data_IF_809301219642
#
_entry.id   IF_809301219642
#
_cell.length_a   1.000
_cell.length_b   1.000
_cell.length_c   1.000
_cell.angle_alpha   90.00
_cell.angle_beta   90.00
_cell.angle_gamma   90.00
#
_symmetry.space_group_name_H-M   'P 1'
#
loop_
_entity.id
_entity.type
_entity.pdbx_description
1 polymer ?
#
# COMPACT_ATOMS: atom_id res chain seq x y z
N UNK A 1 58.65 2.66 33.93
CA UNK A 1 57.06 2.58 33.95
C UNK A 1 56.75 2.10 32.70
N UNK A 2 56.42 1.06 32.05
CA UNK A 2 55.71 0.71 30.61
C UNK A 2 54.41 0.93 30.53
N UNK A 3 53.88 2.20 29.91
CA UNK A 3 52.64 1.97 29.55
C UNK A 3 52.54 1.44 28.29
N UNK A 4 51.41 0.47 28.38
CA UNK A 4 51.04 -0.30 27.56
C UNK A 4 49.88 0.12 27.01
N UNK A 5 50.37 0.70 25.50
CA UNK A 5 49.04 1.69 24.75
C UNK A 5 47.95 -0.03 24.54
N UNK A 6 46.95 0.15 25.13
CA UNK A 6 46.01 -1.39 24.82
C UNK A 6 45.57 -0.37 23.33
N UNK A 7 45.33 -1.44 22.19
CA UNK A 7 45.10 -1.01 21.07
C UNK A 7 43.60 -1.55 21.44
N UNK A 8 42.66 -0.53 20.47
CA UNK A 8 41.16 -0.40 20.20
C UNK A 8 41.27 -1.77 19.27
N UNK A 9 40.71 -3.15 19.78
CA UNK A 9 40.56 -4.18 18.64
C UNK A 9 39.24 -3.61 18.15
N UNK A 10 39.26 -3.94 16.51
CA UNK A 10 38.78 -3.67 15.61
C UNK A 10 37.02 -3.80 16.06
N UNK A 11 36.43 -2.91 16.84
CA UNK A 11 34.94 -3.10 16.66
C UNK A 11 34.52 -3.95 15.44
N UNK A 12 33.72 -4.85 15.03
CA UNK A 12 33.14 -5.50 13.87
C UNK A 12 32.56 -4.39 13.58
N UNK A 13 32.69 -4.14 12.07
CA UNK A 13 31.78 -2.69 11.38
C UNK A 13 30.49 -3.72 11.67
N UNK A 14 29.77 -3.22 12.58
CA UNK A 14 28.47 -3.22 11.83
C UNK A 14 27.89 -3.12 10.68
N UNK A 15 28.09 -4.01 9.33
CA UNK A 15 27.56 -3.53 8.12
C UNK A 15 25.79 -3.20 8.08
N UNK A 16 25.74 -1.93 8.52
CA UNK A 16 24.19 -1.06 8.39
C UNK A 16 23.91 -1.35 7.10
N UNK A 17 23.44 -2.44 7.03
CA UNK A 17 22.85 -2.55 5.67
C UNK A 17 21.77 -1.38 5.09
N UNK A 18 22.15 -0.52 4.33
CA UNK A 18 21.90 0.34 3.46
C UNK A 18 21.04 -0.02 2.33
N UNK A 19 19.74 0.16 2.56
CA UNK A 19 18.98 0.00 1.55
C UNK A 19 18.93 0.84 0.73
N UNK A 20 19.25 -0.20 -0.85
CA UNK A 20 19.28 1.49 -1.48
C UNK A 20 17.78 1.26 -2.25
N UNK A 21 17.66 3.10 -2.18
CA UNK A 21 16.24 3.61 -2.73
C UNK A 21 16.19 2.89 -4.36
N UNK A 22 17.25 3.15 -4.74
CA UNK A 22 16.87 2.18 -6.23
C UNK A 22 16.19 0.91 -6.43
N UNK A 23 16.34 0.21 -5.18
CA UNK A 23 15.70 -1.05 -5.06
C UNK A 23 14.36 -0.84 -5.14
N UNK A 24 14.01 -0.02 -4.20
CA UNK A 24 12.31 0.18 -3.87
C UNK A 24 11.90 1.18 -4.81
N UNK A 25 12.61 1.76 -5.97
CA UNK A 25 11.85 2.32 -7.03
C UNK A 25 11.78 1.08 -7.95
N UNK A 26 12.53 -0.02 -8.03
CA UNK A 26 12.02 -1.32 -9.10
C UNK A 26 11.30 -1.86 -8.82
N UNK A 27 10.41 -1.87 -7.27
CA UNK A 27 9.49 -2.64 -6.92
C UNK A 27 7.94 -2.27 -7.79
N UNK A 28 8.42 -1.13 -8.17
CA UNK A 28 7.70 -0.10 -9.03
C UNK A 28 7.18 -1.05 -10.74
N UNK A 29 7.66 -1.64 -10.46
CA UNK A 29 8.55 -2.23 -11.79
C UNK A 29 6.73 -3.68 -12.35
N UNK A 30 6.45 -3.21 -11.05
CA UNK A 30 5.30 -4.22 -11.19
C UNK A 30 3.95 -3.53 -11.80
N UNK A 31 3.98 -2.43 -11.53
CA UNK A 31 2.99 -1.43 -12.53
C UNK A 31 3.09 -2.20 -14.25
N UNK A 32 3.89 -1.73 -14.88
CA UNK A 32 4.16 -2.15 -16.29
C UNK A 32 3.99 -4.03 -16.80
N UNK A 33 4.83 -4.34 -15.67
CA UNK A 33 4.40 -5.84 -15.48
C UNK A 33 3.00 -6.52 -15.79
N UNK A 34 2.19 -5.55 -14.92
CA UNK A 34 0.42 -6.06 -14.81
C UNK A 34 -0.53 -5.56 -16.09
N UNK A 35 0.18 -4.48 -16.47
CA UNK A 35 -0.23 -3.72 -17.65
C UNK A 35 -0.29 -4.61 -18.52
N UNK A 36 1.23 -4.87 -19.08
CA UNK A 36 1.68 -5.48 -20.24
C UNK A 36 0.39 -7.14 -20.19
N UNK A 37 0.98 -7.43 -18.94
CA UNK A 37 -0.10 -9.30 -18.61
C UNK A 37 -1.29 -8.92 -18.84
N UNK A 38 -1.73 -7.64 -18.65
CA UNK A 38 -3.47 -7.56 -18.73
C UNK A 38 -3.66 -7.29 -20.22
N UNK A 39 -2.87 -6.42 -21.26
CA UNK A 39 -2.75 -6.23 -22.37
C UNK A 39 -3.02 -7.67 -23.72
N UNK A 40 -1.93 -8.44 -22.90
CA UNK A 40 -1.45 -9.48 -23.16
C UNK A 40 -2.78 -10.87 -23.16
N UNK A 41 -3.45 -10.63 -22.21
CA UNK A 41 -4.54 -11.40 -21.87
C UNK A 41 -6.04 -10.79 -22.66
N UNK A 42 -5.95 -9.48 -22.92
CA UNK A 42 -6.85 -8.85 -23.86
C UNK A 42 -6.57 -9.29 -25.32
N UNK A 43 -5.21 -9.45 -25.75
CA UNK A 43 -5.05 -9.68 -26.95
C UNK A 43 -4.86 -11.32 -27.72
N UNK A 44 -4.73 -12.28 -26.48
CA UNK A 44 -4.06 -13.48 -27.11
C UNK A 44 -4.56 -14.71 -26.45
N UNK A 45 -4.82 -14.21 -24.73
CA UNK A 45 -5.47 -15.55 -24.06
C UNK A 45 -7.30 -15.02 -24.35
N UNK A 46 -7.54 -13.79 -24.70
CA UNK A 46 -9.30 -13.46 -25.09
C UNK A 46 -10.37 -13.54 -23.49
N UNK A 47 -9.33 -12.82 -22.44
CA UNK A 47 -9.93 -12.50 -21.18
C UNK A 47 -9.41 -13.75 -20.40
N UNK A 48 -8.97 -15.03 -20.58
CA UNK A 48 -8.50 -16.03 -19.86
C UNK A 48 -8.14 -16.05 -18.30
N UNK A 49 -7.33 -14.96 -18.33
CA UNK A 49 -6.63 -14.49 -16.77
C UNK A 49 -8.09 -13.71 -15.84
N UNK A 50 -8.41 -12.81 -16.86
CA UNK A 50 -9.75 -12.22 -16.27
C UNK A 50 -11.02 -12.88 -15.59
N UNK A 51 -10.68 -14.06 -16.50
CA UNK A 51 -12.12 -14.90 -15.78
C UNK A 51 -11.72 -15.96 -14.65
N UNK A 52 -10.26 -16.56 -14.90
CA UNK A 52 -9.26 -17.25 -13.78
C UNK A 52 -9.06 -16.58 -12.68
N UNK A 53 -8.74 -15.45 -12.59
CA UNK A 53 -8.26 -14.72 -11.48
C UNK A 53 -9.48 -14.93 -10.29
N UNK A 54 -9.71 -14.66 -9.05
CA UNK A 54 -9.96 -13.81 -8.09
C UNK A 54 -11.07 -12.48 -8.54
N UNK A 55 -12.14 -12.59 -8.75
CA UNK A 55 -13.18 -11.18 -9.07
C UNK A 55 -13.73 -10.74 -8.16
N UNK A 56 -14.49 -11.47 -7.21
CA UNK A 56 -15.24 -11.48 -6.05
C UNK A 56 -14.14 -11.97 -4.29
N UNK A 57 -15.03 -10.89 -3.61
CA UNK A 57 -14.50 -11.52 -1.99
C UNK A 57 -14.79 -12.81 -1.94
N UNK A 58 -15.85 -13.54 -2.21
CA UNK A 58 -15.47 -14.79 -2.08
C UNK A 58 -14.56 -15.91 -1.81
N UNK A 59 -13.57 -15.02 -2.95
CA UNK A 59 -12.18 -15.74 -3.44
C UNK A 59 -11.05 -14.71 -2.03
N UNK A 60 -11.88 -14.24 -1.35
CA UNK A 60 -11.21 -13.32 0.04
C UNK A 60 -9.54 -14.43 0.74
N UNK A 61 -10.27 -15.68 0.85
CA UNK A 61 -8.92 -16.58 1.28
C UNK A 61 -7.80 -16.35 0.72
N UNK A 62 -7.84 -16.35 -1.03
CA UNK A 62 -6.82 -16.74 -1.80
C UNK A 62 -5.93 -14.66 -1.43
N UNK A 63 -6.84 -14.41 -1.47
CA UNK A 63 -6.31 -12.60 -1.34
C UNK A 63 -5.67 -12.24 -0.27
N UNK A 64 -6.24 -12.92 1.29
CA UNK A 64 -5.64 -13.32 2.71
C UNK A 64 -4.46 -14.09 2.92
N UNK A 65 -4.47 -15.04 2.16
CA UNK A 65 -3.44 -16.04 2.11
C UNK A 65 -2.19 -15.15 1.08
N UNK A 66 -2.24 -14.81 -0.12
CA UNK A 66 -1.04 -14.04 -0.34
C UNK A 66 -0.66 -12.32 -0.33
N UNK A 67 -1.73 -12.01 0.42
CA UNK A 67 -1.51 -10.62 0.94
C UNK A 67 -1.98 -9.96 2.31
N UNK A 68 -2.76 -10.77 2.85
CA UNK A 68 -3.29 -10.22 4.49
C UNK A 68 -2.34 -11.12 5.32
N UNK A 69 -2.38 -12.39 5.22
CA UNK A 69 -1.71 -13.37 6.40
C UNK A 69 -0.53 -13.47 6.49
N UNK A 70 0.18 -13.16 5.36
CA UNK A 70 1.66 -13.32 5.67
C UNK A 70 2.52 -12.32 6.13
N UNK A 71 1.78 -11.10 5.27
CA UNK A 71 2.11 -9.86 6.10
C UNK A 71 1.99 -9.68 7.55
N UNK A 72 1.04 -9.87 8.39
CA UNK A 72 -0.01 -10.10 9.57
C UNK A 72 1.09 -10.50 10.70
N UNK A 73 1.43 -11.75 10.25
CA UNK A 73 1.85 -13.17 10.50
C UNK A 73 3.42 -12.59 10.90
N UNK A 74 4.18 -12.02 9.68
CA UNK A 74 5.45 -11.53 9.78
C UNK A 74 5.78 -10.18 11.05
N UNK A 75 5.06 -9.90 10.39
CA UNK A 75 5.14 -7.90 11.65
C UNK A 75 4.70 -8.86 13.02
N UNK A 76 3.49 -9.88 13.39
CA UNK A 76 3.51 -10.45 14.69
C UNK A 76 5.11 -11.29 15.00
N UNK A 77 5.57 -11.77 14.15
CA UNK A 77 6.68 -13.00 14.54
C UNK A 77 8.08 -11.64 14.76
N UNK A 78 7.98 -10.37 13.65
CA UNK A 78 9.19 -9.50 14.50
C UNK A 78 8.89 -8.56 15.62
N UNK A 79 7.67 -8.62 15.91
CA UNK A 79 7.30 -7.90 17.36
C UNK A 79 7.67 -8.62 18.20
N UNK A 80 7.04 -10.25 17.86
CA UNK A 80 7.54 -11.39 19.05
C UNK A 80 8.69 -11.71 19.65
N UNK A 81 9.55 -11.19 18.22
CA UNK A 81 10.84 -11.92 18.62
C UNK A 81 12.07 -10.79 18.51
N UNK A 82 11.83 -9.26 18.79
CA UNK A 82 12.50 -8.35 19.10
C UNK A 82 11.96 -7.85 20.50
N UNK A 83 12.78 -8.30 21.74
CA UNK A 83 12.57 -8.36 23.05
C UNK A 83 12.95 -6.80 23.53
N UNK A 84 13.87 -5.99 22.67
CA UNK A 84 13.74 -4.90 23.04
C UNK A 84 12.91 -3.50 22.50
N UNK A 85 12.56 -3.99 21.06
CA UNK A 85 11.04 -3.40 21.08
C UNK A 85 9.84 -3.83 21.34
N UNK A 86 9.46 -4.74 22.38
CA UNK A 86 8.51 -4.86 22.87
C UNK A 86 8.55 -4.22 24.36
N UNK A 87 9.61 -4.18 24.80
CA UNK A 87 10.31 -3.72 26.38
C UNK A 87 10.07 -1.95 26.37
N UNK A 88 10.52 -1.84 25.35
CA UNK A 88 10.35 0.07 24.55
C UNK A 88 8.99 0.42 24.39
N UNK A 89 8.21 -0.34 23.51
CA UNK A 89 6.81 -0.34 23.15
C UNK A 89 5.59 -0.33 23.78
N UNK A 90 5.89 -1.48 24.99
CA UNK A 90 4.63 -2.25 25.89
C UNK A 90 3.26 -1.51 26.16
N UNK A 91 3.28 -0.46 26.46
CA UNK A 91 2.14 0.46 26.98
C UNK A 91 1.23 0.55 25.74
N UNK A 92 2.18 1.16 24.43
CA UNK A 92 1.52 1.27 23.25
C UNK A 92 0.88 0.06 22.55
N UNK A 93 1.27 -1.14 22.44
CA UNK A 93 1.35 -2.41 22.29
C UNK A 93 0.17 -2.67 22.90
N UNK A 94 0.21 -2.73 24.24
CA UNK A 94 -1.38 -3.25 24.99
C UNK A 94 -2.40 -2.22 24.62
N UNK A 95 -2.39 -1.02 24.53
CA UNK A 95 -2.91 -0.16 24.06
C UNK A 95 -3.73 -0.61 22.78
N UNK A 96 -3.09 -0.71 21.85
CA UNK A 96 -3.22 -0.75 20.46
C UNK A 96 -4.02 -2.49 20.51
N UNK A 97 -3.45 -3.25 21.28
CA UNK A 97 -3.92 -4.96 21.23
C UNK A 97 -5.63 -4.96 21.61
N UNK A 98 -5.60 -3.92 22.82
CA UNK A 98 -7.18 -3.56 23.70
C UNK A 98 -7.90 -3.21 22.56
N UNK A 99 -7.96 -1.74 21.69
CA UNK A 99 -8.49 -1.35 21.11
C UNK A 99 -8.85 -1.79 20.08
N UNK A 100 -7.63 -2.86 19.23
CA UNK A 100 -8.13 -4.19 18.20
C UNK A 100 -9.47 -4.54 18.74
N UNK A 101 -9.10 -5.76 19.91
CA UNK A 101 -10.52 -6.59 20.58
C UNK A 101 -11.28 -5.80 20.17
N UNK A 102 -11.57 -4.61 21.67
CA UNK A 102 -13.11 -3.64 21.34
C UNK A 102 -13.50 -3.52 20.23
N UNK A 103 -12.62 -2.92 19.35
CA UNK A 103 -13.69 -2.28 17.77
C UNK A 103 -13.26 -3.54 16.96
N UNK A 104 -12.65 -4.40 16.44
CA UNK A 104 -13.20 -5.62 15.86
C UNK A 104 -13.87 -6.98 16.24
N UNK A 105 -13.63 -7.09 17.88
CA UNK A 105 -14.71 -8.25 18.51
C UNK A 105 -16.09 -7.24 19.32
N UNK A 106 -15.85 -6.79 19.79
CA UNK A 106 -16.93 -6.07 20.35
C UNK A 106 -18.05 -5.23 19.39
N UNK A 107 -17.22 -4.12 18.71
CA UNK A 107 -17.59 -3.47 17.66
C UNK A 107 -18.35 -4.20 16.26
N UNK A 108 -17.49 -5.36 16.41
CA UNK A 108 -18.69 -6.33 14.96
C UNK A 108 -19.76 -6.96 15.16
N UNK A 109 -20.08 -6.89 16.87
CA UNK A 109 -21.82 -7.30 17.04
C UNK A 109 -22.74 -5.85 17.35
N UNK A 110 -22.27 -5.17 17.08
CA UNK A 110 -23.31 -3.81 17.47
C UNK A 110 -23.03 -3.12 16.11
N UNK A 111 -21.69 -3.00 15.02
CA UNK A 111 -21.47 -2.57 14.20
C UNK A 111 -22.38 -2.69 13.00
N UNK A 112 -23.21 -2.28 12.18
CA UNK A 112 -23.65 -2.98 10.87
C UNK A 112 -22.33 -3.27 9.87
N UNK A 113 -22.46 -4.10 9.12
CA UNK A 113 -21.42 -5.14 8.37
C UNK A 113 -21.03 -3.81 7.16
N UNK A 114 -21.80 -3.49 6.32
CA UNK A 114 -21.41 -2.72 5.29
C UNK A 114 -20.40 -1.07 6.60
N UNK A 115 -20.75 -0.46 7.64
CA UNK A 115 -20.08 0.38 7.82
C UNK A 115 -18.73 -0.17 8.29
N UNK A 116 -19.13 -1.17 9.01
CA UNK A 116 -17.38 -1.89 9.96
C UNK A 116 -16.56 -1.95 8.24
N UNK A 117 -17.24 -2.52 7.58
CA UNK A 117 -16.32 -2.71 6.36
C UNK A 117 -15.86 -1.85 5.48
N UNK A 118 -16.47 -0.78 5.16
CA UNK A 118 -15.81 0.42 4.48
C UNK A 118 -14.55 1.14 5.90
N UNK A 119 -15.38 1.43 6.68
CA UNK A 119 -14.34 1.41 8.12
C UNK A 119 -13.26 1.25 7.72
N UNK A 120 -12.92 -0.30 8.16
CA UNK A 120 -11.81 -1.30 8.02
C UNK A 120 -11.19 -1.57 6.60
N UNK A 121 -11.51 -1.06 5.48
CA UNK A 121 -11.55 -1.20 4.19
C UNK A 121 -10.64 0.23 3.74
N UNK A 122 -11.24 1.46 4.63
CA UNK A 122 -10.59 2.85 4.32
C UNK A 122 -9.36 3.08 5.02
N UNK A 123 -9.51 2.31 6.68
CA UNK A 123 -8.03 2.52 7.27
C UNK A 123 -7.12 0.95 6.62
N UNK A 124 -7.51 0.35 6.26
CA UNK A 124 -6.24 -0.46 5.18
C UNK A 124 -5.59 0.24 4.15
N UNK A 125 -6.62 1.05 3.13
CA UNK A 125 -5.92 1.81 1.78
C UNK A 125 -5.28 3.00 2.82
N UNK A 126 -5.42 3.54 3.68
CA UNK A 126 -4.90 4.42 4.39
C UNK A 126 -3.50 3.97 4.68
N UNK A 127 -3.47 3.13 5.12
CA UNK A 127 -2.06 2.66 5.85
C UNK A 127 -1.31 2.09 4.96
N UNK A 128 -1.56 1.53 4.01
CA UNK A 128 -0.61 0.59 2.79
C UNK A 128 -0.39 2.50 1.74
N UNK A 129 -1.43 3.02 1.61
CA UNK A 129 -0.93 4.44 0.80
C UNK A 129 -0.44 5.42 1.38
N UNK A 130 -0.29 5.53 2.80
CA UNK A 130 0.39 6.46 3.73
C UNK A 130 1.67 5.77 3.78
N UNK A 131 1.95 4.44 4.32
CA UNK A 131 3.60 4.03 4.19
C UNK A 131 4.33 4.76 2.58
N UNK A 132 3.52 4.67 1.58
CA UNK A 132 4.49 4.55 -0.01
C UNK A 132 4.56 6.08 0.00
N UNK A 133 3.65 7.28 0.12
CA UNK A 133 3.74 8.16 0.36
C UNK A 133 4.77 8.80 1.12
N UNK A 134 4.99 8.03 2.42
CA UNK A 134 5.42 8.03 3.79
C UNK A 134 6.91 8.41 2.75
N UNK A 135 7.59 7.23 2.21
CA UNK A 135 8.89 6.25 1.81
C UNK A 135 9.43 8.13 0.54
N UNK A 136 7.81 8.01 -0.40
CA UNK A 136 8.20 9.01 -1.42
C UNK A 136 8.69 10.74 -0.65
N UNK A 137 8.16 11.12 0.48
CA UNK A 137 8.21 11.87 0.69
C UNK A 137 9.87 12.47 1.43
N UNK A 138 10.67 11.19 1.99
CA UNK A 138 12.05 11.56 2.20
C UNK A 138 12.79 11.32 0.96
N UNK A 139 12.77 10.77 0.02
CA UNK A 139 13.20 11.12 -1.30
C UNK A 139 12.75 12.18 -2.28
N UNK A 140 11.61 12.36 -2.37
CA UNK A 140 11.03 13.77 -3.17
C UNK A 140 11.18 15.66 -2.16
N UNK A 141 11.51 15.18 -1.07
CA UNK A 141 11.31 16.15 0.05
C UNK A 141 10.15 17.35 -0.54
N UNK A 142 8.83 17.18 -0.59
CA UNK A 142 7.96 17.89 -1.39
C UNK A 142 7.34 18.72 0.11
N UNK A 143 7.13 20.21 0.01
CA UNK A 143 6.59 20.64 0.94
C UNK A 143 5.57 20.44 1.49
N UNK A 144 4.46 19.91 2.72
CA UNK A 144 4.42 19.78 3.47
C UNK A 144 2.62 19.40 2.85
N UNK A 145 2.14 20.52 1.77
CA UNK A 145 1.21 21.01 1.73
C UNK A 145 0.68 19.79 0.66
N UNK A 146 1.93 19.84 -0.43
CA UNK A 146 2.02 19.21 -1.71
C UNK A 146 1.66 17.21 -1.15
N UNK A 147 2.47 17.11 -0.22
CA UNK A 147 2.65 15.64 0.04
C UNK A 147 1.38 15.68 0.69
N UNK A 148 0.51 16.27 1.57
CA UNK A 148 -0.95 16.21 2.12
C UNK A 148 -1.70 16.01 0.70
N UNK A 149 -1.72 16.82 0.00
CA UNK A 149 -2.65 17.13 -1.22
C UNK A 149 -2.51 15.38 -2.05
N UNK A 150 -1.30 15.10 -2.48
CA UNK A 150 -0.82 13.93 -3.17
C UNK A 150 -1.56 12.59 -2.60
N UNK A 151 -1.36 12.58 -0.84
CA UNK A 151 -1.93 11.80 0.17
C UNK A 151 -3.15 11.37 -0.07
N UNK A 152 -3.80 12.30 0.35
CA UNK A 152 -5.42 12.42 0.43
C UNK A 152 -6.32 11.98 -0.91
N UNK A 153 -5.48 12.71 -2.24
CA UNK A 153 -6.08 12.11 -3.12
C UNK A 153 -5.89 10.74 -3.56
N UNK A 154 -4.75 10.56 -3.22
CA UNK A 154 -4.60 8.74 -3.50
C UNK A 154 -5.55 8.13 -2.39
N UNK A 155 -5.61 8.49 -0.76
CA UNK A 155 -6.50 7.70 -0.27
C UNK A 155 -7.41 7.47 -0.42
N UNK A 156 -8.00 9.18 -0.86
CA UNK A 156 -9.82 9.21 -1.42
C UNK A 156 -9.91 8.30 -2.76
N UNK A 157 -9.25 8.11 -3.75
CA UNK A 157 -8.97 7.17 -5.21
C UNK A 157 -8.81 5.55 -4.33
N UNK A 158 -8.31 5.61 -3.83
CA UNK A 158 -7.87 4.00 -3.35
C UNK A 158 -9.11 3.75 -2.75
N UNK A 159 -10.19 4.40 -1.67
CA UNK A 159 -10.77 4.20 -1.09
C UNK A 159 -12.28 3.37 -1.53
N UNK A 160 -12.21 4.16 -2.49
CA UNK A 160 -13.42 4.63 -3.47
C UNK A 160 -13.28 3.50 -4.76
N UNK A 161 -12.22 3.17 -4.50
CA UNK A 161 -11.85 1.78 -5.83
C UNK A 161 -11.70 0.55 -5.28
N UNK A 162 -11.73 0.46 -3.47
CA UNK A 162 -10.91 -0.78 -2.79
C UNK A 162 -12.68 -0.86 -2.54
N UNK A 163 -13.60 0.15 -2.63
CA UNK A 163 -15.30 -0.45 -2.29
C UNK A 163 -16.23 -0.39 -3.51
N UNK A 164 -15.54 0.06 -4.47
CA UNK A 164 -15.84 -0.25 -5.77
C UNK A 164 -15.90 -2.04 -6.07
N UNK A 165 -14.61 -2.99 -5.97
CA UNK A 165 -14.09 -3.95 -5.90
C UNK A 165 -14.35 -4.46 -5.31
N UNK A 166 -14.90 -4.53 -4.02
CA UNK A 166 -15.75 -5.65 -2.72
C UNK A 166 -16.49 -5.66 -2.26
N UNK A 167 -17.33 -4.47 -2.34
CA UNK A 167 -18.78 -4.15 -2.16
C UNK A 167 -19.72 -4.19 -3.86
N UNK A 168 -19.75 -4.41 -4.97
CA UNK A 168 -19.80 -4.39 -6.15
C UNK A 168 -20.72 -5.20 -6.30
N UNK A 169 -21.07 -6.77 -5.81
CA UNK A 169 -22.65 -7.55 -5.33
C UNK A 169 -23.10 -7.03 -3.93
N UNK A 170 -23.24 -6.07 -3.80
CA UNK A 170 -23.85 -5.41 -2.72
C UNK A 170 -24.25 -3.98 -2.74
N UNK A 171 -24.67 -3.33 -3.67
CA UNK A 171 -24.24 -2.19 -4.66
C UNK A 171 -25.08 -2.34 -5.72
N UNK A 172 -26.23 -1.20 -5.98
CA UNK A 172 -26.86 -0.96 -7.02
C UNK A 172 -26.13 -0.46 -8.15
N UNK A 173 -26.76 -1.29 -9.87
CA UNK A 173 -25.67 -0.40 -10.52
C UNK A 173 -25.50 0.48 -10.98
N UNK A 174 -26.20 1.72 -10.32
CA UNK A 174 -25.96 3.18 -10.08
C UNK A 174 -24.88 3.57 -9.34
N UNK A 175 -24.92 2.94 -8.35
CA UNK A 175 -24.08 3.67 -6.91
C UNK A 175 -22.57 2.95 -7.40
N UNK A 176 -22.30 1.96 -8.16
CA UNK A 176 -20.96 1.40 -8.67
C UNK A 176 -20.43 2.19 -9.81
N UNK A 177 -21.55 3.10 -10.83
CA UNK A 177 -20.72 3.64 -11.63
C UNK A 177 -20.68 5.43 -11.10
N UNK A 178 -21.33 5.82 -9.90
CA UNK A 178 -21.06 6.78 -9.14
C UNK A 178 -19.71 6.96 -8.40
N UNK A 179 -19.34 5.32 -7.68
CA UNK A 179 -17.95 5.11 -7.12
C UNK A 179 -16.75 5.60 -8.19
N UNK A 180 -16.94 4.54 -9.50
CA UNK A 180 -16.05 4.92 -10.57
C UNK A 180 -15.67 5.96 -11.16
N UNK A 181 -16.65 6.36 -11.37
CA UNK A 181 -16.94 8.46 -11.84
C UNK A 181 -16.45 8.98 -10.55
N UNK A 182 -16.56 9.04 -9.50
CA UNK A 182 -16.04 9.52 -8.40
C UNK A 182 -13.98 9.24 -8.29
N UNK A 183 -14.07 8.18 -8.20
CA UNK A 183 -12.39 7.36 -8.83
C UNK A 183 -11.70 8.01 -9.97
N UNK A 184 -12.45 7.78 -10.72
CA UNK A 184 -12.00 8.21 -11.96
C UNK A 184 -11.47 10.35 -11.92
N UNK A 185 -12.53 10.59 -11.37
CA UNK A 185 -12.64 12.27 -10.87
C UNK A 185 -10.92 12.53 -9.94
N UNK A 186 -10.91 11.29 -8.83
CA UNK A 186 -9.70 11.71 -7.85
C UNK A 186 -8.08 11.23 -8.49
N UNK A 187 -8.91 10.54 -9.36
CA UNK A 187 -7.20 9.79 -10.32
C UNK A 187 -6.87 10.97 -11.25
N UNK A 188 -8.06 11.94 -11.72
CA UNK A 188 -7.40 13.04 -12.84
C UNK A 188 -7.11 13.88 -11.98
N UNK A 189 -7.76 14.20 -10.58
CA UNK A 189 -7.19 14.98 -10.17
C UNK A 189 -5.90 15.37 -9.12
N UNK A 190 -5.07 13.79 -8.87
CA UNK A 190 -3.94 13.17 -8.56
C UNK A 190 -2.94 13.17 -9.62
N UNK A 191 -3.21 12.99 -10.71
CA UNK A 191 -2.25 13.32 -11.71
C UNK A 191 -2.03 14.65 -12.23
N UNK A 192 -3.11 15.65 -12.55
CA UNK A 192 -2.63 17.28 -12.69
C UNK A 192 -2.27 17.73 -11.73
N UNK A 193 -2.30 17.54 -9.87
CA UNK A 193 -1.79 17.80 -8.50
C UNK A 193 -0.24 17.09 -8.87
N UNK A 194 0.06 16.02 -9.41
CA UNK A 194 1.15 15.48 -9.54
C UNK A 194 1.90 16.31 -10.13
N UNK A 195 1.97 16.66 -12.09
CA UNK A 195 2.13 17.49 -12.80
C UNK A 195 2.32 19.33 -11.73
N UNK A 196 1.57 19.41 -11.17
CA UNK A 196 1.99 20.90 -10.28
C UNK A 196 3.13 20.26 -9.04
N UNK A 197 2.44 19.83 -8.65
CA UNK A 197 3.61 19.37 -7.69
C UNK A 197 5.36 18.91 -7.66
N UNK A 198 5.41 18.40 -9.30
CA UNK A 198 6.93 17.91 -9.75
C UNK A 198 7.77 19.05 -10.16
N UNK A 199 7.24 20.59 -10.27
CA UNK A 199 7.87 21.69 -9.74
C UNK A 199 8.88 21.46 -8.85
N UNK A 200 8.40 20.85 -7.81
CA UNK A 200 9.28 20.71 -6.23
C UNK A 200 10.21 19.71 -6.25
N UNK A 201 9.97 18.72 -7.02
CA UNK A 201 11.55 17.78 -7.39
C UNK A 201 12.44 18.08 -8.02
N UNK A 202 13.62 18.23 -7.22
CA UNK A 202 14.88 18.69 -7.88
C UNK A 202 15.51 17.57 -8.87
N UNK A 203 15.45 16.13 -7.98
CA UNK A 203 15.76 15.38 -9.27
C UNK A 203 15.28 14.28 -9.93
N UNK A 204 15.76 14.00 -10.89
CA UNK A 204 15.47 13.04 -11.68
C UNK A 204 14.85 12.13 -11.05
N UNK A 205 15.52 11.32 -10.13
CA UNK A 205 15.18 9.54 -9.34
C UNK A 205 14.28 10.13 -8.29
N UNK A 206 13.67 11.98 -7.85
CA UNK A 206 12.95 11.71 -6.97
C UNK A 206 11.31 11.61 -8.24
N UNK A 207 11.27 12.31 -9.54
CA UNK A 207 10.41 12.63 -10.01
C UNK A 207 9.67 11.06 -10.55
N UNK A 208 10.69 9.77 -10.70
CA UNK A 208 10.23 9.03 -11.20
C UNK A 208 9.72 8.25 -9.84
N UNK A 209 10.17 8.64 -8.10
CA UNK A 209 9.16 7.65 -7.14
C UNK A 209 8.18 8.13 -7.30
N UNK A 210 7.82 9.94 -7.40
CA UNK A 210 6.76 10.59 -7.41
C UNK A 210 5.46 9.94 -8.76
N UNK A 211 6.20 10.06 -9.66
CA UNK A 211 5.34 9.41 -10.74
C UNK A 211 4.93 7.73 -10.60
N UNK A 212 5.67 7.29 -9.77
CA UNK A 212 5.05 5.80 -9.74
C UNK A 212 4.45 5.30 -8.30
N UNK A 213 4.35 6.09 -7.28
CA UNK A 213 3.40 6.49 -6.19
C UNK A 213 1.88 6.74 -6.92
N UNK A 214 1.87 7.77 -7.99
CA UNK A 214 0.45 8.49 -8.73
C UNK A 214 0.25 7.24 -9.64
N UNK A 215 1.24 6.27 -10.20
CA UNK A 215 0.82 5.56 -11.20
C UNK A 215 0.20 4.44 -10.33
N UNK A 216 0.51 4.25 -8.95
CA UNK A 216 0.15 2.92 -7.88
C UNK A 216 -1.77 3.22 -7.78
N UNK A 217 -1.45 4.46 -8.21
CA UNK A 217 -3.21 4.52 -7.54
C UNK A 217 -4.04 4.45 -8.86
N UNK A 218 -3.47 5.19 -10.17
CA UNK A 218 -4.04 5.04 -11.33
C UNK A 218 -4.24 4.01 -11.76
N UNK A 219 -2.93 3.07 -11.64
CA UNK A 219 -2.99 1.47 -12.48
C UNK A 219 -4.20 0.71 -12.04
N UNK A 220 -4.17 0.91 -10.37
CA UNK A 220 -5.00 0.17 -9.70
C UNK A 220 -6.80 0.82 -10.07
N UNK A 221 -6.78 1.93 -10.69
CA UNK A 221 -8.11 2.43 -10.83
C UNK A 221 -8.25 1.83 -12.14
N UNK A 222 -7.20 2.05 -13.43
CA UNK A 222 -7.69 1.81 -15.01
C UNK A 222 -8.05 -0.13 -14.77
N UNK A 223 -7.34 -0.81 -13.76
CA UNK A 223 -7.77 -2.44 -13.81
C UNK A 223 -8.86 -2.46 -13.32
N UNK A 224 -9.75 -1.60 -12.07
CA UNK A 224 -10.95 -1.49 -11.52
C UNK A 224 -11.99 -1.33 -12.80
N UNK A 225 -11.57 -0.54 -13.70
CA UNK A 225 -12.43 0.05 -14.41
C UNK A 225 -12.28 -1.00 -15.38
N UNK A 226 -11.63 -1.66 -15.75
CA UNK A 226 -11.19 -2.41 -16.92
C UNK A 226 -11.82 -4.38 -16.01
N UNK A 227 -12.31 -4.40 -15.05
CA UNK A 227 -12.61 -5.56 -13.92
C UNK A 227 -11.49 -6.44 -13.63
N UNK A 228 -10.09 -6.18 -13.80
CA UNK A 228 -8.73 -6.77 -13.90
C UNK A 228 -8.47 -6.54 -12.12
N UNK A 229 -9.56 -6.46 -10.93
CA UNK A 229 -9.59 -6.23 -9.74
C UNK A 229 -8.69 -7.44 -8.74
N UNK A 230 -8.39 -8.31 -9.24
CA UNK A 230 -6.79 -8.72 -8.80
C UNK A 230 -5.62 -8.03 -9.13
N UNK A 231 -5.34 -7.69 -10.01
CA UNK A 231 -4.30 -6.97 -10.07
C UNK A 231 -4.36 -5.15 -9.66
N UNK A 232 -5.57 -4.51 -9.66
CA UNK A 232 -5.87 -3.81 -8.72
C UNK A 232 -5.61 -3.96 -7.67
N UNK A 233 -5.49 -4.57 -6.81
CA UNK A 233 -4.92 -4.73 -5.59
C UNK A 233 -3.59 -5.54 -5.32
N UNK A 234 -3.29 -6.10 -6.21
CA UNK A 234 -1.78 -6.83 -6.26
C UNK A 234 -0.73 -5.87 -6.14
N UNK A 235 -0.98 -4.84 -7.39
CA UNK A 235 -0.20 -3.60 -7.50
C UNK A 235 0.34 -2.91 -6.24
N UNK A 236 -0.77 -2.07 -5.36
CA UNK A 236 -0.46 -1.57 -3.98
C UNK A 236 -0.07 -2.20 -3.17
N UNK A 237 -0.44 -3.69 -2.82
CA UNK A 237 0.43 -4.69 -1.88
C UNK A 237 1.24 -5.15 -1.62
N UNK A 238 1.64 -5.66 -3.02
CA UNK A 238 3.00 -5.76 -3.70
C UNK A 238 4.21 -4.86 -2.85
N UNK A 239 4.12 -3.76 -3.29
CA UNK A 239 4.81 -2.65 -3.63
C UNK A 239 4.75 -2.33 -1.71
N UNK A 240 4.00 -2.41 -0.84
CA UNK A 240 3.66 -2.16 0.15
C UNK A 240 4.12 -3.37 1.16
N UNK A 241 4.34 -4.39 1.02
CA UNK A 241 4.35 -5.71 2.15
C UNK A 241 5.71 -5.99 1.60
N UNK A 242 6.72 -5.79 0.36
CA UNK A 242 7.78 -5.44 -0.24
C UNK A 242 8.65 -5.03 0.40
N UNK A 243 7.79 -3.57 0.66
CA UNK A 243 8.39 -2.30 1.25
C UNK A 243 8.38 -2.37 3.18
N UNK A 244 7.28 -2.94 3.22
CA UNK A 244 7.54 -3.10 4.57
C UNK A 244 8.53 -4.31 5.39
N UNK A 245 9.00 -5.08 4.33
CA UNK A 245 9.85 -6.52 4.59
C UNK A 245 11.45 -5.70 4.87
N UNK A 246 11.40 -4.82 3.72
CA UNK A 246 12.91 -3.82 3.64
C UNK A 246 12.81 -3.47 4.43
N UNK A 247 12.38 -2.36 5.69
CA UNK A 247 12.65 -1.87 6.66
C UNK A 247 11.85 -2.50 7.82
#
# INVERSE_FOLDING_TARGET
MSAQTIAIQDLPDEKTLSISFRWLLSLYAIIPFCLFLQWFDGWFWQGFLKEHLPSSPTHFLAFQILFGTPHIIASAILLASNAEYIQRYRHHIVLMTLAIIVVFGIGSLFIPYKVFYVAVAAWTVFHVLKQQHGVARGICRLPAWAFHLLLWLSVAAGIFIYIGIFLKNSLAAEQVEWLKAIAGGLCVSLVFSAVLCQRYVSTVFGRWFLWANVFLVVSSFYFYAQQYYFLAILVPRLVHDVTAYIF
#
